data_IF_190129909285
#
_entry.id   IF_190129909285
#
_cell.length_a   1.000
_cell.length_b   1.000
_cell.length_c   1.000
_cell.angle_alpha   90.00
_cell.angle_beta   90.00
_cell.angle_gamma   90.00
#
_symmetry.space_group_name_H-M   'P 1'
#
loop_
_entity.id
_entity.type
_entity.pdbx_description
1 polymer ?
#
# COMPACT_ATOMS: atom_id res chain seq x y z
N UNK A 1 18.96 -12.67 22.34
CA UNK A 1 19.20 -12.94 22.08
C UNK A 1 18.59 -13.12 22.03
N UNK A 2 18.48 -12.52 22.42
CA UNK A 2 18.12 -12.53 21.92
C UNK A 2 17.54 -12.76 21.96
N UNK A 3 17.83 -12.70 22.85
CA UNK A 3 17.59 -12.11 22.65
C UNK A 3 17.34 -11.61 23.38
N UNK A 4 17.50 -11.53 23.97
CA UNK A 4 16.56 -11.16 23.67
C UNK A 4 16.96 -10.67 23.84
N UNK A 5 16.68 -10.78 23.77
CA UNK A 5 16.35 -10.75 23.65
C UNK A 5 16.23 -10.40 23.56
N UNK A 6 16.00 -10.81 24.16
CA UNK A 6 15.07 -11.19 23.50
C UNK A 6 14.07 -10.75 23.15
N UNK A 7 14.34 -10.86 24.41
CA UNK A 7 13.52 -10.57 25.29
C UNK A 7 12.62 -9.60 24.90
N UNK A 8 13.23 -8.46 25.17
CA UNK A 8 12.46 -7.38 24.24
C UNK A 8 11.84 -7.57 22.85
N UNK A 9 12.12 -8.22 22.11
CA UNK A 9 11.94 -8.91 20.83
C UNK A 9 11.40 -9.42 21.09
N UNK A 10 10.75 -9.77 22.47
CA UNK A 10 9.86 -10.57 22.17
C UNK A 10 8.62 -9.81 23.02
N UNK A 11 8.73 -9.39 23.36
CA UNK A 11 7.29 -8.66 23.93
C UNK A 11 6.92 -7.90 23.22
N UNK A 12 7.65 -7.76 21.76
CA UNK A 12 7.34 -6.91 21.18
C UNK A 12 6.70 -7.38 20.17
N UNK A 13 5.80 -8.83 20.80
CA UNK A 13 5.32 -9.07 19.67
C UNK A 13 3.83 -8.38 19.65
N UNK A 14 3.52 -7.94 21.16
CA UNK A 14 2.45 -6.68 21.20
C UNK A 14 2.13 -5.31 20.80
N UNK A 15 3.32 -5.36 20.98
CA UNK A 15 3.67 -4.24 20.32
C UNK A 15 3.83 -4.09 18.84
N UNK A 16 3.98 -5.22 18.59
CA UNK A 16 3.87 -5.32 16.94
C UNK A 16 2.74 -4.55 16.26
N UNK A 17 1.87 -5.03 16.80
CA UNK A 17 0.44 -4.79 16.74
C UNK A 17 -0.09 -3.73 16.94
N UNK A 18 0.51 -2.81 18.01
CA UNK A 18 0.17 -1.62 17.73
C UNK A 18 0.69 -0.60 16.94
N UNK A 19 1.89 -1.03 16.87
CA UNK A 19 3.10 -0.20 16.28
C UNK A 19 2.86 -0.94 14.18
N UNK A 20 1.49 -1.60 14.11
CA UNK A 20 1.78 -1.60 12.78
C UNK A 20 1.62 -0.54 11.96
N UNK A 21 0.79 0.77 12.73
CA UNK A 21 -0.07 1.61 11.98
C UNK A 21 1.55 2.71 11.73
N UNK A 22 2.25 2.92 13.34
CA UNK A 22 3.48 3.49 12.73
C UNK A 22 4.66 2.89 11.46
N UNK A 23 4.86 1.69 12.12
CA UNK A 23 5.36 0.81 10.48
C UNK A 23 5.17 0.89 9.63
N UNK A 24 4.16 1.35 8.95
CA UNK A 24 2.99 1.43 7.59
C UNK A 24 3.67 2.97 7.36
N UNK A 25 3.17 3.71 7.73
CA UNK A 25 3.13 5.31 8.23
C UNK A 25 4.45 5.27 7.97
N UNK A 26 5.69 4.63 8.52
CA UNK A 26 7.13 5.30 8.25
C UNK A 26 7.16 4.58 6.75
N UNK A 27 7.23 3.45 6.51
CA UNK A 27 7.46 3.11 5.19
C UNK A 27 6.42 3.54 3.93
N UNK A 28 5.57 4.45 4.15
CA UNK A 28 5.06 5.39 2.96
C UNK A 28 5.38 6.76 3.05
N UNK A 29 5.72 6.97 4.29
CA UNK A 29 6.53 8.35 4.12
C UNK A 29 7.68 8.12 3.69
N UNK A 30 8.73 7.39 3.90
CA UNK A 30 10.21 6.87 3.45
C UNK A 30 9.82 7.06 1.94
N UNK A 31 8.80 6.36 1.03
CA UNK A 31 8.59 6.44 -0.45
C UNK A 31 7.92 7.37 -0.92
N UNK A 32 7.46 8.15 -0.16
CA UNK A 32 6.53 9.24 -1.16
C UNK A 32 8.02 10.24 -1.03
N UNK A 33 8.81 10.02 0.23
CA UNK A 33 9.99 11.29 0.19
C UNK A 33 10.85 10.58 -0.85
N UNK A 34 11.27 9.08 -1.13
CA UNK A 34 11.93 8.68 -2.74
C UNK A 34 11.79 9.39 -3.98
N UNK A 35 10.17 8.80 -3.71
CA UNK A 35 9.19 9.84 -4.82
C UNK A 35 9.42 11.03 -5.46
N UNK A 36 9.87 12.35 -4.54
CA UNK A 36 9.66 13.60 -5.05
C UNK A 36 8.27 13.98 -5.00
N UNK A 37 6.99 13.35 -5.11
CA UNK A 37 5.97 13.86 -4.78
C UNK A 37 5.33 14.64 -3.33
N UNK A 38 4.55 15.67 -3.67
CA UNK A 38 3.81 16.02 -2.28
C UNK A 38 3.61 15.23 -1.88
N UNK A 39 2.41 15.37 -0.73
CA UNK A 39 0.97 14.95 -0.36
C UNK A 39 0.03 14.87 -1.26
N UNK A 40 -0.11 16.09 -1.81
CA UNK A 40 -1.32 16.41 -2.40
C UNK A 40 -1.11 15.81 -3.84
N UNK A 41 -0.20 15.68 -4.33
CA UNK A 41 0.43 14.82 -5.45
C UNK A 41 0.14 13.36 -5.74
N UNK A 42 0.56 13.04 -4.46
CA UNK A 42 0.34 11.30 -3.97
C UNK A 42 -1.09 11.64 -4.06
N UNK A 43 -1.99 12.15 -3.04
CA UNK A 43 -3.42 11.78 -3.00
C UNK A 43 -4.33 11.91 -4.51
N UNK A 44 -3.81 12.70 -5.34
CA UNK A 44 -4.41 13.12 -6.66
C UNK A 44 -3.78 11.83 -7.40
N UNK A 45 -2.98 11.09 -7.76
CA UNK A 45 -2.41 10.43 -8.23
C UNK A 45 -3.05 9.09 -8.02
N UNK A 46 -3.26 8.87 -6.59
CA UNK A 46 -4.28 7.60 -5.59
C UNK A 46 -5.47 7.57 -5.79
N UNK A 47 -6.30 8.83 -6.67
CA UNK A 47 -7.77 9.11 -5.80
C UNK A 47 -7.90 9.14 -4.81
N UNK A 48 -7.72 9.51 -3.47
CA UNK A 48 -7.48 9.28 -2.03
C UNK A 48 -7.67 10.94 -1.93
N UNK A 49 -9.06 10.94 -0.73
CA UNK A 49 -9.22 12.39 -0.47
C UNK A 49 -8.36 12.35 0.35
N UNK A 50 -7.99 13.86 -0.05
CA UNK A 50 -6.60 14.29 1.37
C UNK A 50 -7.10 14.09 2.65
N UNK A 51 -7.96 14.58 3.18
CA UNK A 51 -8.84 14.31 4.86
C UNK A 51 -8.12 12.82 4.90
N UNK A 52 -8.60 12.10 4.30
CA UNK A 52 -8.34 10.51 4.54
C UNK A 52 -6.79 10.14 4.23
N UNK A 53 -6.52 10.96 3.42
CA UNK A 53 -4.88 10.47 2.81
C UNK A 53 -3.99 11.08 4.13
N UNK A 54 -4.59 12.36 4.50
CA UNK A 54 -3.20 12.38 6.22
C UNK A 54 -3.48 11.71 6.78
N UNK A 55 -4.70 10.86 7.49
CA UNK A 55 -4.97 9.90 8.30
C UNK A 55 -4.58 8.37 7.83
N UNK A 56 -4.07 8.41 7.19
CA UNK A 56 -3.34 7.50 6.17
C UNK A 56 -1.77 7.45 7.05
N UNK A 57 -1.38 8.68 5.89
CA UNK A 57 -0.01 8.61 6.16
C UNK A 57 0.73 9.38 7.54
N UNK A 58 -0.51 9.16 8.52
CA UNK A 58 0.10 9.46 10.01
C UNK A 58 -0.04 8.13 10.91
N UNK A 59 -0.73 7.09 10.10
CA UNK A 59 -1.16 6.08 11.33
C UNK A 59 -2.30 6.16 12.12
N UNK A 60 -2.78 6.86 11.56
CA UNK A 60 -4.69 6.93 12.05
C UNK A 60 -5.34 5.93 12.04
N UNK A 61 -5.21 6.33 10.40
CA UNK A 61 -6.06 4.84 10.23
C UNK A 61 -5.45 4.07 9.08
N UNK A 62 -5.78 2.65 8.99
CA UNK A 62 -5.32 1.68 8.14
C UNK A 62 -5.79 1.65 7.10
N UNK A 63 -5.29 1.19 5.43
CA UNK A 63 -6.20 1.26 4.24
C UNK A 63 -6.81 -0.02 4.35
N UNK A 64 -7.88 -0.04 3.75
CA UNK A 64 -8.02 -1.23 3.23
C UNK A 64 -7.83 -1.60 1.77
N UNK A 65 -7.64 -2.87 1.55
CA UNK A 65 -6.61 -3.12 0.51
C UNK A 65 -6.51 -3.04 -0.92
N UNK A 66 -8.22 -2.35 -1.48
CA UNK A 66 -7.67 -1.74 -2.95
C UNK A 66 -7.62 -0.17 -2.43
N UNK A 67 -7.25 0.43 -1.42
CA UNK A 67 -6.73 1.87 -1.04
C UNK A 67 -4.90 1.58 -0.81
N UNK A 68 -5.05 0.48 -0.32
CA UNK A 68 -3.34 0.44 -0.56
C UNK A 68 -2.61 0.45 -1.52
N UNK A 69 -3.42 -0.53 -2.43
CA UNK A 69 -3.29 -0.94 -4.04
C UNK A 69 -3.22 0.65 -4.80
N UNK A 70 -4.38 1.15 -4.11
CA UNK A 70 -4.36 3.16 -5.02
C UNK A 70 -2.85 3.41 -4.51
N UNK A 71 -2.70 3.70 -3.27
CA UNK A 71 -1.03 4.12 -2.51
C UNK A 71 0.00 3.86 -3.50
N UNK A 72 0.06 2.45 -3.59
CA UNK A 72 1.16 1.87 -4.72
C UNK A 72 1.41 2.43 -5.70
N UNK A 73 0.10 2.47 -6.65
CA UNK A 73 0.29 2.71 -7.66
C UNK A 73 0.24 4.32 -7.74
N UNK A 74 -0.26 5.47 -6.70
CA UNK A 74 0.32 6.43 -7.03
C UNK A 74 1.64 6.92 -6.43
N UNK A 75 2.39 5.97 -6.06
CA UNK A 75 3.42 5.98 -5.30
C UNK A 75 4.65 5.78 -6.63
N UNK A 76 4.15 4.75 -7.37
CA UNK A 76 4.83 4.35 -8.20
C UNK A 76 5.89 3.04 -7.86
N UNK A 77 5.37 2.12 -6.63
CA UNK A 77 6.20 1.03 -6.81
C UNK A 77 6.14 0.02 -7.73
N UNK A 78 7.29 -0.95 -7.54
CA UNK A 78 6.66 -2.14 -7.75
C UNK A 78 6.51 -2.80 -7.52
N UNK A 79 6.05 -4.36 -8.12
CA UNK A 79 5.20 -5.30 -7.32
C UNK A 79 5.84 -5.76 -5.76
N UNK A 80 7.48 -6.00 -5.51
CA UNK A 80 7.51 -6.08 -4.12
C UNK A 80 7.70 -5.31 -2.96
N UNK A 81 7.85 -3.82 -3.46
CA UNK A 81 7.11 -3.14 -2.89
C UNK A 81 5.72 -3.14 -2.03
N UNK A 82 4.98 -2.75 -3.72
CA UNK A 82 3.60 -3.16 -3.36
C UNK A 82 2.74 -4.73 -2.43
N UNK A 83 3.47 -5.56 -2.71
CA UNK A 83 3.60 -6.91 -1.49
C UNK A 83 3.66 -6.69 -0.49
N UNK A 84 5.15 -6.08 -0.41
CA UNK A 84 5.61 -5.76 1.19
C UNK A 84 4.75 -4.76 1.53
N UNK A 85 4.27 -3.74 1.39
CA UNK A 85 3.50 -2.35 1.22
C UNK A 85 1.90 -3.47 2.46
N UNK A 86 1.50 -4.30 1.10
CA UNK A 86 -0.05 -5.32 1.99
C UNK A 86 0.32 -6.52 3.08
N UNK A 87 1.60 -6.58 3.08
CA UNK A 87 1.99 -7.27 4.34
C UNK A 87 1.68 -6.66 5.40
N UNK A 88 2.68 -4.98 5.20
CA UNK A 88 3.24 -4.20 6.73
C UNK A 88 0.84 -3.88 6.94
N UNK A 89 0.54 -3.78 6.11
CA UNK A 89 -1.01 -3.46 6.69
C UNK A 89 -1.86 -4.60 6.78
N UNK A 90 -1.51 -5.66 7.19
CA UNK A 90 -2.39 -7.03 7.78
C UNK A 90 -3.01 -7.38 6.02
N UNK A 91 -2.80 -7.16 4.82
CA UNK A 91 -3.58 -7.11 3.95
C UNK A 91 -3.14 -8.18 3.30
N UNK A 92 -4.36 -9.41 2.71
CA UNK A 92 -3.41 -9.94 1.91
C UNK A 92 -2.57 -9.41 0.50
N UNK A 93 -1.26 -10.55 0.02
CA UNK A 93 -0.96 -10.10 -1.01
C UNK A 93 -1.55 -10.17 -2.21
N UNK A 94 -1.09 -9.43 -3.33
CA UNK A 94 -2.13 -9.92 -4.27
C UNK A 94 -1.44 -11.20 -4.89
N UNK A 95 -2.37 -12.11 -5.39
CA UNK A 95 -2.30 -13.31 -5.66
C UNK A 95 -2.24 -13.53 -6.94
N UNK A 96 -1.10 -14.50 -7.57
CA UNK A 96 -1.26 -14.39 -9.20
C UNK A 96 -2.02 -15.26 -10.10
N UNK A 97 -2.73 -16.23 -9.61
CA UNK A 97 -4.01 -17.38 -9.86
C UNK A 97 -5.25 -16.29 -9.27
N UNK A 98 -5.21 -15.39 -8.85
CA UNK A 98 -6.60 -14.36 -8.70
C UNK A 98 -6.61 -13.63 -10.05
N UNK A 99 -7.64 -13.23 -10.70
CA UNK A 99 -7.81 -13.03 -11.92
C UNK A 99 -7.71 -11.63 -11.85
N UNK A 100 -8.86 -10.60 -10.81
CA UNK A 100 -8.21 -9.71 -10.58
C UNK A 100 -6.95 -9.20 -10.63
N UNK A 101 -6.06 -9.68 -9.00
CA UNK A 101 -5.39 -9.59 -8.71
C UNK A 101 -3.66 -9.80 -9.84
N UNK A 102 -4.33 -10.71 -10.31
CA UNK A 102 -3.30 -10.83 -11.82
C UNK A 102 -3.27 -9.60 -12.58
N UNK A 103 -3.86 -8.84 -13.16
CA UNK A 103 -4.36 -7.78 -13.84
C UNK A 103 -3.58 -7.03 -13.22
N UNK A 104 -3.70 -6.43 -11.67
CA UNK A 104 -3.06 -5.72 -10.93
C UNK A 104 -1.70 -5.53 -10.54
N UNK A 105 -1.59 -7.17 -10.83
CA UNK A 105 0.16 -7.19 -10.96
C UNK A 105 1.05 -6.74 -11.84
N UNK A 106 0.03 -7.07 -13.46
CA UNK A 106 0.35 -6.73 -14.38
C UNK A 106 0.89 -5.43 -15.06
N UNK A 107 -0.29 -4.86 -14.33
CA UNK A 107 -0.31 -3.24 -14.32
C UNK A 107 1.07 -2.35 -13.38
N UNK A 108 1.05 -2.95 -12.24
CA UNK A 108 1.97 -2.82 -11.57
C UNK A 108 3.55 -3.05 -12.17
N UNK A 109 4.21 -4.14 -12.39
CA UNK A 109 4.83 -4.51 -13.41
C UNK A 109 4.98 -3.88 -14.50
N UNK A 110 4.52 -3.01 -14.82
CA UNK A 110 4.35 -2.40 -16.41
C UNK A 110 4.74 -0.63 -16.17
N UNK A 111 4.37 -0.30 -14.84
CA UNK A 111 4.40 1.17 -14.23
C UNK A 111 3.32 1.67 -14.52
N UNK A 112 1.96 1.03 -14.90
CA UNK A 112 0.70 1.66 -15.31
C UNK A 112 0.12 2.80 -14.37
N UNK A 113 -0.19 3.81 -13.99
CA UNK A 113 -1.17 4.73 -13.16
C UNK A 113 -2.32 4.24 -12.67
N UNK A 114 -2.62 4.64 -11.85
CA UNK A 114 -4.03 4.30 -11.11
C UNK A 114 -5.50 4.42 -12.20
N UNK A 115 -5.19 5.27 -13.16
CA UNK A 115 -6.59 5.64 -14.29
C UNK A 115 -6.53 4.48 -15.06
N UNK A 116 -4.90 3.72 -15.87
CA UNK A 116 -4.48 3.36 -16.85
C UNK A 116 -4.66 1.70 -16.25
N UNK A 117 -4.88 1.35 -15.13
CA UNK A 117 -5.09 0.35 -14.06
C UNK A 117 -6.73 0.08 -13.99
N UNK A 118 -7.26 0.90 -13.83
CA UNK A 118 -8.73 0.83 -13.79
C UNK A 118 -9.35 1.13 -15.06
N UNK A 119 -8.86 1.62 -16.00
CA UNK A 119 -9.19 0.61 -17.49
C UNK A 119 -8.74 -0.59 -17.94
N UNK A 120 -7.73 -0.88 -17.60
CA UNK A 120 -7.23 -2.22 -18.07
C UNK A 120 -8.46 -3.44 -16.87
N UNK A 121 -8.88 -2.83 -15.81
CA UNK A 121 -9.62 -3.50 -15.14
C UNK A 121 -11.06 -3.80 -16.02
N UNK A 122 -11.76 -2.72 -15.85
CA UNK A 122 -13.07 -2.55 -16.56
C UNK A 122 -12.60 -2.96 -18.01
N UNK A 123 -11.86 -3.14 -18.93
CA UNK A 123 -11.84 -4.04 -20.14
C UNK A 123 -12.02 -5.38 -20.01
N UNK A 124 -11.80 -6.11 -18.77
CA UNK A 124 -11.88 -7.17 -18.56
C UNK A 124 -12.72 -7.56 -17.27
N UNK A 125 -13.60 -6.96 -17.29
CA UNK A 125 -15.33 -6.74 -16.85
C UNK A 125 -14.73 -7.20 -15.21
N UNK A 126 -13.69 -6.60 -14.98
CA UNK A 126 -13.35 -6.19 -13.24
C UNK A 126 -13.78 -4.71 -12.67
N UNK A 127 -14.05 -5.15 -11.45
CA UNK A 127 -14.09 -3.62 -10.74
C UNK A 127 -12.88 -2.72 -10.17
N UNK A 128 -13.17 -1.34 -10.64
CA UNK A 128 -11.74 -0.85 -10.57
C UNK A 128 -11.55 -0.96 -9.18
N UNK A 129 -10.15 -0.02 -8.92
CA UNK A 129 -9.76 0.19 -7.80
C UNK A 129 -10.53 1.34 -6.72
N UNK A 130 -10.87 2.57 -7.68
CA UNK A 130 -11.68 3.80 -6.88
C UNK A 130 -12.75 3.94 -7.64
N UNK A 131 -13.60 4.41 -6.92
CA UNK A 131 -15.17 4.32 -7.73
C UNK A 131 -14.98 5.51 -8.92
#
# INVERSE_FOLDING_TARGET
MLNADNIDSYFDNNADRIDIGVDLSEFLEEKLKESGLTRAELFARSSINPSYGYQLLSGLRSPARDTAVQLALGLALGVDDTQKLLRMAKLGALYPRDRRDSIILFAISNGFTLPQTNELLFSHSMNGLSK
#
